data_IF_102379492009
#
_entry.id   IF_102379492009
#
_cell.length_a   1.000
_cell.length_b   1.000
_cell.length_c   1.000
_cell.angle_alpha   90.00
_cell.angle_beta   90.00
_cell.angle_gamma   90.00
#
_symmetry.space_group_name_H-M   'P 1'
#
loop_
_entity.id
_entity.type
_entity.pdbx_description
1 polymer ?
#
# COMPACT_ATOMS: atom_id res chain seq x y z
N UNK A 1 -23.08 -11.18 -5.87
CA UNK A 1 -24.18 -10.67 -4.94
C UNK A 1 -24.22 -12.23 -4.06
N UNK A 2 -23.97 -13.39 -4.49
CA UNK A 2 -24.20 -14.36 -3.69
C UNK A 2 -22.89 -14.86 -2.70
N UNK A 3 -22.21 -14.02 -3.68
CA UNK A 3 -20.74 -14.50 -2.69
C UNK A 3 -20.20 -13.59 -1.50
N UNK A 4 -20.99 -11.98 -1.87
CA UNK A 4 -21.01 -11.46 -0.69
C UNK A 4 -21.83 -11.63 0.23
N UNK A 5 -23.06 -12.14 0.05
CA UNK A 5 -23.82 -12.66 0.94
C UNK A 5 -23.51 -13.28 1.85
N UNK A 6 -22.96 -14.57 1.06
CA UNK A 6 -21.91 -15.86 2.05
C UNK A 6 -21.00 -15.85 2.94
N UNK A 7 -20.16 -14.15 2.64
CA UNK A 7 -18.85 -14.17 3.39
C UNK A 7 -19.16 -13.27 4.00
N UNK A 8 -20.65 -11.62 4.31
CA UNK A 8 -21.09 -11.41 5.20
C UNK A 8 -22.02 -12.40 6.38
N UNK A 9 -22.54 -13.56 5.82
CA UNK A 9 -23.10 -14.20 7.28
C UNK A 9 -21.81 -14.92 7.66
N UNK A 10 -20.68 -15.63 7.30
CA UNK A 10 -19.58 -15.94 7.63
C UNK A 10 -18.61 -15.15 8.47
N UNK A 11 -18.14 -14.29 8.22
CA UNK A 11 -17.90 -13.05 9.02
C UNK A 11 -18.60 -12.28 10.14
N UNK A 12 -19.78 -12.23 9.78
CA UNK A 12 -21.01 -12.16 11.04
C UNK A 12 -20.88 -13.29 12.11
N UNK A 13 -20.99 -14.42 11.82
CA UNK A 13 -20.35 -15.71 12.22
C UNK A 13 -19.44 -15.55 13.44
N UNK A 14 -18.06 -15.15 12.62
CA UNK A 14 -16.85 -14.98 13.35
C UNK A 14 -16.82 -14.28 14.22
N UNK A 15 -17.69 -12.97 14.16
CA UNK A 15 -17.52 -11.89 14.97
C UNK A 15 -18.15 -12.35 15.89
N UNK A 16 -19.48 -12.70 15.90
CA UNK A 16 -20.13 -13.31 17.05
C UNK A 16 -19.71 -14.39 17.56
N UNK A 17 -18.54 -15.35 17.10
CA UNK A 17 -18.13 -16.01 17.99
C UNK A 17 -16.41 -15.61 18.75
N UNK A 18 -15.82 -14.64 18.15
CA UNK A 18 -14.63 -14.15 18.92
C UNK A 18 -15.27 -12.77 19.98
N UNK A 19 -15.97 -11.89 19.71
CA UNK A 19 -16.31 -11.27 20.63
C UNK A 19 -17.97 -11.25 20.88
N UNK A 20 -18.37 -10.88 22.03
CA UNK A 20 -19.76 -11.14 22.27
C UNK A 20 -20.59 -9.68 22.38
N UNK A 21 -20.17 -8.81 22.13
CA UNK A 21 -20.29 -7.71 21.92
C UNK A 21 -19.28 -6.59 20.69
N UNK A 22 -19.41 -6.89 19.99
CA UNK A 22 -18.27 -6.14 19.02
C UNK A 22 -18.64 -4.82 18.68
N UNK A 23 -18.00 -3.84 19.01
CA UNK A 23 -18.21 -2.42 19.30
C UNK A 23 -18.33 -1.98 17.60
N UNK A 24 -19.63 -1.20 17.39
CA UNK A 24 -20.07 -0.33 16.05
C UNK A 24 -18.86 -0.19 15.53
N UNK A 25 -17.76 0.05 15.91
CA UNK A 25 -16.47 0.32 14.68
C UNK A 25 -16.01 -1.06 14.28
N UNK A 26 -15.87 -2.54 14.65
CA UNK A 26 -15.71 -3.08 14.63
C UNK A 26 -16.40 -4.15 13.42
N UNK A 27 -17.75 -3.81 13.68
CA UNK A 27 -19.05 -3.89 12.50
C UNK A 27 -18.81 -3.03 11.20
N UNK A 28 -18.65 -1.52 11.63
CA UNK A 28 -18.41 -1.17 10.26
C UNK A 28 -16.99 -1.24 9.29
N UNK A 29 -15.77 -1.42 10.29
CA UNK A 29 -14.92 -1.87 9.55
C UNK A 29 -14.74 -3.32 9.24
N UNK A 30 -14.98 -3.93 9.64
CA UNK A 30 -15.03 -5.55 8.67
C UNK A 30 -16.41 -5.31 7.68
N UNK A 31 -17.57 -4.87 7.67
CA UNK A 31 -18.62 -5.06 6.76
C UNK A 31 -18.11 -3.76 5.71
N UNK A 32 -17.41 -2.92 5.90
CA UNK A 32 -16.77 -1.78 4.60
C UNK A 32 -15.43 -2.71 3.87
N UNK A 33 -14.32 -2.76 4.83
CA UNK A 33 -13.10 -2.83 4.39
C UNK A 33 -13.30 -4.33 3.68
N UNK A 34 -13.66 -5.58 3.65
CA UNK A 34 -13.67 -6.28 2.84
C UNK A 34 -14.56 -6.54 1.55
N UNK A 35 -15.54 -6.11 0.82
CA UNK A 35 -16.10 -5.35 -0.10
C UNK A 35 -15.11 -4.54 -0.56
N UNK A 36 -14.97 -3.49 -0.35
CA UNK A 36 -13.73 -2.60 -0.47
C UNK A 36 -12.67 -3.33 -1.30
N UNK A 37 -11.95 -4.19 -0.19
CA UNK A 37 -10.66 -5.14 -0.54
C UNK A 37 -11.02 -6.02 -1.75
N UNK A 38 -12.13 -6.45 -1.62
CA UNK A 38 -12.81 -7.19 -2.49
C UNK A 38 -12.92 -6.74 -4.27
N UNK A 39 -13.65 -5.33 -4.01
CA UNK A 39 -13.58 -4.94 -5.46
C UNK A 39 -12.11 -4.18 -5.76
N UNK A 40 -11.34 -4.04 -4.80
CA UNK A 40 -9.84 -3.88 -4.54
C UNK A 40 -9.50 -4.74 -5.95
N UNK A 41 -9.42 -5.93 -5.07
CA UNK A 41 -8.89 -6.97 -5.72
C UNK A 41 -9.30 -7.47 -7.00
N UNK A 42 -10.51 -7.80 -7.07
CA UNK A 42 -11.27 -7.57 -8.66
C UNK A 42 -10.70 -6.61 -9.51
N UNK A 43 -10.27 -5.31 -8.78
CA UNK A 43 -9.58 -4.38 -9.93
C UNK A 43 -8.46 -4.54 -10.02
N UNK A 44 -7.94 -4.85 -9.07
CA UNK A 44 -6.41 -5.33 -9.35
C UNK A 44 -6.34 -6.45 -10.40
N UNK A 45 -6.97 -7.99 -9.95
CA UNK A 45 -6.90 -8.92 -11.13
C UNK A 45 -7.45 -8.29 -12.34
N UNK A 46 -8.47 -7.38 -12.17
CA UNK A 46 -8.89 -6.84 -13.91
C UNK A 46 -7.83 -6.34 -14.60
N UNK A 47 -6.86 -5.31 -14.20
CA UNK A 47 -5.63 -4.39 -14.10
C UNK A 47 -4.58 -5.55 -14.83
N UNK A 48 -4.68 -6.61 -13.73
CA UNK A 48 -3.35 -7.57 -14.41
C UNK A 48 -3.37 -9.28 -14.28
N UNK A 49 -4.88 -9.04 -14.63
CA UNK A 49 -5.55 -10.42 -15.06
C UNK A 49 -5.68 -10.11 -16.44
N UNK A 50 -5.70 -8.91 -17.19
CA UNK A 50 -4.80 -9.42 -18.83
C UNK A 50 -3.63 -10.39 -18.85
N UNK A 51 -3.20 -11.30 -18.13
CA UNK A 51 -2.21 -11.99 -18.05
C UNK A 51 -3.02 -13.07 -18.61
N UNK A 52 -3.21 -13.53 -20.23
CA UNK A 52 -3.92 -14.90 -20.54
C UNK A 52 -3.71 -16.15 -19.62
N UNK A 53 -4.54 -16.84 -19.78
CA UNK A 53 -4.61 -17.81 -18.94
C UNK A 53 -3.74 -19.06 -19.53
N UNK A 54 -2.44 -18.56 -19.84
CA UNK A 54 -1.54 -18.98 -20.08
C UNK A 54 -0.77 -20.69 -19.60
N UNK A 55 -1.75 -21.55 -20.67
CA UNK A 55 -1.15 -23.15 -19.80
C UNK A 55 -0.13 -23.52 -19.87
N UNK A 56 1.11 -22.66 -19.52
CA UNK A 56 2.21 -22.97 -19.37
C UNK A 56 3.10 -22.25 -18.38
N UNK A 57 3.14 -22.90 -17.23
CA UNK A 57 3.86 -21.90 -15.75
C UNK A 57 4.88 -21.88 -15.89
N UNK A 58 6.16 -22.35 -16.80
CA UNK A 58 7.37 -22.43 -16.75
C UNK A 58 7.39 -21.42 -17.62
N UNK A 59 7.02 -21.39 -18.23
CA UNK A 59 6.69 -20.54 -19.55
C UNK A 59 6.42 -18.76 -18.73
N UNK A 60 5.97 -18.83 -17.91
CA UNK A 60 5.46 -17.64 -17.26
C UNK A 60 6.52 -17.22 -16.25
N UNK A 61 7.28 -18.61 -15.64
CA UNK A 61 8.42 -18.21 -14.54
C UNK A 61 9.21 -17.84 -15.87
N UNK A 62 9.61 -18.10 -16.57
CA UNK A 62 10.92 -17.16 -17.69
C UNK A 62 10.74 -16.45 -18.41
N UNK A 63 9.33 -15.87 -18.92
CA UNK A 63 9.14 -15.01 -19.39
C UNK A 63 9.06 -13.73 -18.14
N UNK A 64 8.74 -13.93 -16.90
CA UNK A 64 9.01 -12.94 -16.08
C UNK A 64 10.36 -12.40 -16.00
N UNK A 65 11.56 -13.91 -15.84
CA UNK A 65 12.80 -13.53 -15.80
C UNK A 65 13.40 -12.97 -16.92
N UNK A 66 12.61 -13.02 -18.34
CA UNK A 66 13.57 -12.60 -19.32
C UNK A 66 13.07 -11.00 -19.38
N UNK A 67 12.07 -10.84 -19.13
CA UNK A 67 11.56 -9.35 -18.95
C UNK A 67 12.07 -8.28 -17.69
N UNK A 68 12.91 -9.30 -17.13
CA UNK A 68 13.92 -9.01 -16.09
C UNK A 68 15.56 -8.31 -16.67
N UNK A 69 15.67 -8.76 -18.11
CA UNK A 69 17.11 -8.69 -18.38
C UNK A 69 17.24 -7.26 -19.11
N UNK A 70 18.48 -6.84 -19.03
CA UNK A 70 18.73 -5.50 -19.39
C UNK A 70 18.24 -5.20 -21.04
N UNK A 71 18.27 -4.16 -21.59
CA UNK A 71 17.95 -4.08 -23.03
C UNK A 71 18.66 -4.22 -23.82
N UNK A 72 19.94 -3.89 -23.58
CA UNK A 72 21.58 -4.91 -24.41
C UNK A 72 21.20 -6.59 -24.43
N UNK A 73 20.22 -6.93 -23.72
CA UNK A 73 20.45 -8.57 -23.22
C UNK A 73 18.47 -9.02 -24.16
N UNK A 74 17.69 -8.31 -24.42
CA UNK A 74 16.81 -8.95 -24.49
C UNK A 74 16.59 -9.98 -25.79
N UNK A 75 17.81 -9.73 -26.73
CA UNK A 75 17.91 -10.51 -27.63
C UNK A 75 18.10 -11.95 -27.38
N UNK A 76 18.84 -12.00 -26.47
CA UNK A 76 19.05 -13.50 -25.67
C UNK A 76 17.89 -13.58 -24.55
N UNK A 77 17.21 -13.04 -24.10
CA UNK A 77 15.70 -13.70 -23.32
C UNK A 77 14.93 -14.14 -24.38
N UNK A 78 14.85 -13.45 -25.82
CA UNK A 78 13.97 -13.64 -26.75
C UNK A 78 14.34 -14.96 -27.21
N UNK A 79 15.82 -15.71 -27.42
CA UNK A 79 16.43 -16.83 -27.91
C UNK A 79 15.88 -17.49 -26.24
N UNK A 80 15.67 -17.75 -25.43
CA UNK A 80 15.89 -18.55 -23.97
C UNK A 80 14.20 -18.92 -24.31
N UNK A 81 13.03 -17.90 -24.51
CA UNK A 81 11.78 -18.09 -25.18
C UNK A 81 11.37 -18.92 -26.21
N UNK A 82 12.48 -18.71 -27.06
CA UNK A 82 12.07 -19.45 -28.02
C UNK A 82 12.49 -20.96 -27.68
N UNK A 83 14.16 -20.99 -27.56
CA UNK A 83 14.06 -22.26 -26.88
C UNK A 83 13.63 -23.25 -26.30
N UNK A 84 12.76 -22.77 -25.03
CA UNK A 84 11.54 -23.21 -24.33
C UNK A 84 11.08 -23.74 -25.00
N UNK A 85 10.36 -22.93 -26.25
CA UNK A 85 9.13 -23.57 -26.95
C UNK A 85 9.24 -24.64 -27.45
N UNK A 86 10.62 -24.86 -28.19
CA UNK A 86 11.07 -26.28 -28.49
C UNK A 86 11.35 -27.86 -27.13
N UNK A 87 11.53 -27.04 -26.17
CA UNK A 87 11.36 -28.20 -24.82
C UNK A 87 10.07 -28.73 -24.74
N UNK A 88 10.04 -30.03 -25.11
CA UNK A 88 8.56 -31.10 -24.62
C UNK A 88 9.01 -31.62 -23.47
N UNK A 89 7.55 -31.35 -22.58
CA UNK A 89 7.71 -32.47 -21.54
C UNK A 89 7.69 -31.69 -20.47
N UNK A 90 6.47 -31.09 -19.35
CA UNK A 90 6.29 -30.38 -18.06
C UNK A 90 7.77 -30.30 -17.65
N UNK A 91 8.42 -31.71 -17.21
CA UNK A 91 9.86 -31.37 -16.28
C UNK A 91 10.62 -31.02 -16.79
N UNK A 92 10.85 -31.18 -18.14
CA UNK A 92 11.53 -30.73 -18.76
C UNK A 92 12.13 -28.79 -19.00
N UNK A 93 11.27 -28.99 -19.54
CA UNK A 93 10.69 -27.26 -19.41
C UNK A 93 10.69 -26.47 -17.60
N UNK A 94 10.19 -27.04 -17.21
CA UNK A 94 10.95 -26.22 -15.36
C UNK A 94 12.32 -26.57 -15.37
N UNK A 95 12.97 -27.66 -15.62
CA UNK A 95 14.39 -27.57 -15.16
C UNK A 95 14.84 -26.82 -16.48
N UNK A 96 14.60 -26.47 -17.24
CA UNK A 96 15.13 -25.42 -18.42
C UNK A 96 15.22 -23.93 -17.40
N UNK A 97 13.13 -23.67 -17.75
CA UNK A 97 13.44 -22.40 -16.62
C UNK A 97 14.04 -21.98 -15.89
N UNK A 98 13.93 -22.80 -14.65
CA UNK A 98 15.06 -22.74 -13.91
C UNK A 98 16.32 -22.48 -13.46
N UNK A 99 17.17 -23.40 -15.13
CA UNK A 99 18.33 -22.86 -14.99
C UNK A 99 18.82 -21.74 -15.90
N UNK A 100 17.77 -21.50 -16.60
CA UNK A 100 17.72 -19.71 -17.29
C UNK A 100 17.70 -18.79 -15.90
N UNK A 101 16.88 -19.05 -15.07
CA UNK A 101 16.84 -18.22 -14.04
C UNK A 101 17.59 -18.02 -13.89
N UNK A 102 17.93 -19.15 -12.96
CA UNK A 102 19.66 -19.15 -12.29
C UNK A 102 20.73 -18.44 -13.14
N UNK A 103 21.20 -18.70 -14.01
CA UNK A 103 21.79 -17.95 -15.61
C UNK A 103 21.61 -16.62 -15.50
N UNK A 104 20.60 -15.90 -15.26
CA UNK A 104 19.68 -14.51 -15.34
C UNK A 104 20.68 -13.89 -14.35
N UNK A 105 19.93 -15.08 -12.99
CA UNK A 105 19.99 -14.32 -11.68
C UNK A 105 21.76 -13.77 -11.42
N UNK A 106 22.78 -14.58 -11.85
CA UNK A 106 24.17 -14.94 -11.99
C UNK A 106 24.66 -13.97 -13.04
N UNK A 107 24.24 -13.09 -13.52
CA UNK A 107 24.60 -11.87 -14.21
C UNK A 107 25.04 -10.75 -13.84
N UNK A 108 25.79 -10.10 -13.71
CA UNK A 108 26.52 -8.79 -12.91
C UNK A 108 25.18 -7.95 -13.04
N UNK A 109 24.68 -7.08 -12.02
CA UNK A 109 23.57 -6.09 -12.07
C UNK A 109 24.11 -4.96 -13.14
N UNK A 110 23.48 -4.86 -14.46
CA UNK A 110 23.52 -3.88 -15.31
C UNK A 110 23.32 -2.29 -14.57
N UNK A 111 24.35 -1.88 -13.69
CA UNK A 111 23.60 -0.49 -12.98
C UNK A 111 21.95 -0.20 -12.32
N UNK A 112 22.74 -0.38 -10.65
CA UNK A 112 21.19 -0.01 -10.01
C UNK A 112 21.51 -0.25 -8.48
N UNK A 113 22.43 -0.37 -8.13
CA UNK A 113 23.21 -0.84 -6.99
C UNK A 113 22.48 -0.09 -5.63
N UNK A 114 22.46 1.56 -6.14
CA UNK A 114 22.01 2.46 -4.46
C UNK A 114 20.61 2.17 -4.45
N UNK A 115 19.71 1.48 -5.30
CA UNK A 115 18.13 1.13 -4.92
C UNK A 115 18.04 -0.52 -4.15
N UNK A 116 18.90 -1.36 -4.44
CA UNK A 116 19.52 -2.30 -4.07
C UNK A 116 19.60 -2.25 -2.38
N UNK A 117 20.53 -2.08 -2.40
CA UNK A 117 21.86 -1.55 -1.08
C UNK A 117 20.67 -0.56 -0.07
N UNK A 118 19.80 0.78 -0.78
CA UNK A 118 18.95 1.18 0.38
C UNK A 118 17.85 0.09 0.84
N UNK A 119 17.29 -0.92 0.14
CA UNK A 119 15.99 -1.36 0.32
C UNK A 119 16.85 -2.82 0.90
N UNK A 120 17.95 -2.92 0.73
CA UNK A 120 18.79 -4.38 1.56
C UNK A 120 18.75 -3.72 2.87
N UNK A 121 19.71 -2.52 3.19
CA UNK A 121 19.45 -1.86 4.50
C UNK A 121 18.42 -1.23 5.09
N UNK A 122 17.65 -1.06 4.29
CA UNK A 122 16.41 -0.47 4.94
C UNK A 122 15.81 -2.27 6.08
N UNK A 123 16.03 -3.20 5.09
CA UNK A 123 15.05 -4.59 5.42
C UNK A 123 16.08 -5.03 6.56
N UNK A 124 17.47 -4.91 6.52
CA UNK A 124 18.25 -5.06 7.75
C UNK A 124 17.81 -4.37 8.98
N UNK A 125 18.03 -2.96 8.75
CA UNK A 125 18.02 -2.43 9.77
C UNK A 125 16.54 -2.72 10.39
N UNK A 126 15.29 -3.20 9.76
CA UNK A 126 14.06 -3.26 10.67
C UNK A 126 14.10 -4.12 11.04
N UNK A 127 14.69 -5.38 10.40
CA UNK A 127 14.92 -7.10 10.99
C UNK A 127 15.89 -6.81 12.47
N UNK A 128 17.24 -6.22 12.38
CA UNK A 128 17.91 -5.79 13.28
C UNK A 128 16.98 -4.75 14.69
N UNK A 129 16.07 -3.73 14.05
CA UNK A 129 14.97 -3.59 15.23
C UNK A 129 13.99 -4.20 15.48
N UNK A 130 13.74 -5.27 15.19
CA UNK A 130 12.61 -6.11 15.47
C UNK A 130 13.14 -7.18 16.24
N UNK A 131 14.37 -7.71 15.96
CA UNK A 131 15.40 -8.58 16.43
C UNK A 131 15.45 -8.50 17.81
N UNK A 132 15.86 -7.10 18.18
CA UNK A 132 16.34 -6.67 19.68
C UNK A 132 15.03 -7.18 20.68
N UNK A 133 13.93 -6.61 20.49
CA UNK A 133 12.63 -6.84 21.09
C UNK A 133 11.96 -8.03 21.39
N UNK A 134 12.40 -9.38 20.65
CA UNK A 134 12.82 -10.28 21.27
C UNK A 134 11.01 -11.57 21.25
N UNK A 135 9.84 -10.50 21.05
CA UNK A 135 8.47 -10.86 21.20
C UNK A 135 8.45 -12.24 19.87
N UNK A 136 7.64 -13.01 20.19
CA UNK A 136 7.40 -13.86 19.16
C UNK A 136 6.48 -13.71 18.00
N UNK A 137 5.42 -12.61 18.14
CA UNK A 137 4.97 -11.58 17.28
C UNK A 137 5.54 -10.86 16.58
N UNK A 138 6.20 -10.80 17.05
CA UNK A 138 7.31 -9.23 15.78
C UNK A 138 8.32 -10.65 15.00
N UNK A 139 8.49 -11.46 15.32
CA UNK A 139 8.99 -12.38 14.58
C UNK A 139 8.25 -12.68 13.44
N UNK A 140 6.97 -12.85 13.90
CA UNK A 140 5.92 -12.72 12.65
C UNK A 140 6.08 -11.78 11.54
N UNK A 141 6.12 -10.71 12.11
CA UNK A 141 5.80 -9.00 11.54
C UNK A 141 6.96 -9.37 10.26
N UNK A 142 8.44 -9.83 10.88
CA UNK A 142 9.76 -8.93 10.19
C UNK A 142 9.57 -10.52 8.92
N UNK A 143 9.30 -11.70 9.40
CA UNK A 143 9.26 -12.80 8.50
C UNK A 143 8.10 -12.34 7.20
N UNK A 144 7.26 -12.30 8.02
CA UNK A 144 6.37 -11.57 6.32
C UNK A 144 6.55 -10.29 5.84
N UNK A 145 6.95 -9.75 6.40
CA UNK A 145 7.80 -8.27 5.69
C UNK A 145 9.02 -8.06 4.81
N UNK A 146 9.92 -9.42 5.38
CA UNK A 146 10.96 -9.19 4.59
C UNK A 146 11.01 -10.14 3.60
N UNK A 147 9.56 -11.02 3.31
CA UNK A 147 9.62 -12.15 2.43
C UNK A 147 8.83 -11.15 1.54
N UNK A 148 8.04 -10.15 1.90
CA UNK A 148 6.92 -9.68 1.10
C UNK A 148 7.94 -7.99 0.20
N UNK A 149 8.87 -7.72 0.73
CA UNK A 149 10.61 -6.94 0.44
C UNK A 149 11.04 -7.84 -0.33
N UNK A 150 11.09 -8.77 -0.09
CA UNK A 150 12.67 -9.44 -1.22
C UNK A 150 11.72 -9.80 -2.33
N UNK A 151 10.31 -10.21 -2.08
CA UNK A 151 9.50 -10.70 -3.62
C UNK A 151 9.44 -9.42 -4.57
N UNK A 152 9.67 -8.11 -3.59
CA UNK A 152 9.20 -7.30 -4.16
C UNK A 152 10.60 -6.31 -4.62
N UNK A 153 11.69 -6.93 -4.38
CA UNK A 153 13.11 -6.54 -4.91
C UNK A 153 13.22 -7.50 -5.60
N UNK A 154 13.29 -8.63 -6.30
CA UNK A 154 13.28 -9.47 -7.36
C UNK A 154 12.56 -9.01 -8.39
N UNK A 155 11.40 -8.57 -8.05
CA UNK A 155 10.44 -7.97 -8.91
C UNK A 155 10.76 -6.53 -9.70
N UNK A 156 10.86 -5.82 -8.77
CA UNK A 156 11.98 -4.61 -9.00
C UNK A 156 13.56 -4.29 -9.50
N UNK A 157 14.09 -5.42 -9.35
CA UNK A 157 15.51 -5.59 -10.42
C UNK A 157 14.96 -6.50 -11.36
N UNK A 158 13.70 -6.70 -11.53
CA UNK A 158 13.53 -7.13 -13.22
C UNK A 158 13.31 -6.12 -13.62
N UNK A 159 11.80 -5.42 -13.05
CA UNK A 159 11.71 -4.77 -14.31
C UNK A 159 12.24 -3.29 -14.66
N UNK A 160 13.78 -3.14 -13.66
CA UNK A 160 14.53 -2.11 -13.83
C UNK A 160 15.70 -2.36 -15.27
N UNK A 161 15.13 -1.20 -16.19
CA UNK A 161 16.22 -1.25 -17.09
C UNK A 161 17.31 0.13 -16.30
N UNK A 162 16.82 1.26 -15.81
CA UNK A 162 17.87 2.20 -14.74
C UNK A 162 17.12 2.63 -13.82
N UNK A 163 17.62 1.95 -12.73
CA UNK A 163 16.42 2.65 -11.18
C UNK A 163 16.81 3.63 -11.07
N UNK A 164 16.38 4.74 -11.45
CA UNK A 164 16.77 6.69 -10.58
C UNK A 164 15.15 6.35 -10.42
N UNK A 165 15.38 6.26 -8.32
CA UNK A 165 14.48 6.79 -7.69
C UNK A 165 14.01 7.68 -7.18
N UNK A 166 12.76 7.69 -7.99
CA UNK A 166 11.90 9.12 -7.83
C UNK A 166 11.88 10.12 -6.46
N UNK A 167 11.91 10.65 -6.00
CA UNK A 167 11.79 11.29 -4.81
C UNK A 167 10.40 11.23 -4.28
N UNK A 168 9.28 10.53 -4.47
CA UNK A 168 8.41 10.31 -3.86
C UNK A 168 8.27 8.79 -3.40
N UNK A 169 9.11 8.03 -4.32
CA UNK A 169 9.33 6.42 -3.54
C UNK A 169 10.67 6.45 -2.38
N UNK A 170 11.37 7.38 -2.08
CA UNK A 170 12.42 7.86 -1.48
C UNK A 170 11.28 8.33 0.20
N UNK A 171 10.00 9.25 -0.03
CA UNK A 171 9.49 9.71 0.91
C UNK A 171 8.51 8.72 1.27
N UNK A 172 8.31 7.22 0.35
CA UNK A 172 7.18 6.40 0.86
C UNK A 172 7.98 4.97 1.61
N UNK A 173 9.19 4.96 1.23
CA UNK A 173 10.22 4.45 1.77
C UNK A 173 10.49 4.95 3.24
N UNK A 174 11.17 6.16 4.00
CA UNK A 174 10.87 6.64 4.76
C UNK A 174 10.20 6.93 5.79
N UNK A 175 8.87 6.84 5.02
CA UNK A 175 7.78 6.36 5.99
C UNK A 175 8.02 5.30 6.35
N UNK A 176 7.91 4.32 5.40
CA UNK A 176 7.73 2.97 5.76
C UNK A 176 8.68 2.27 6.73
N UNK A 177 9.96 3.09 7.05
CA UNK A 177 10.79 2.95 7.95
C UNK A 177 10.18 3.56 9.27
N UNK A 178 9.72 4.71 9.42
CA UNK A 178 9.29 5.11 10.36
C UNK A 178 8.49 4.66 10.74
N UNK A 179 7.40 3.89 10.15
CA UNK A 179 6.08 3.08 10.79
C UNK A 179 6.73 2.26 11.54
N UNK A 180 7.37 0.87 11.04
CA UNK A 180 8.32 0.37 11.78
C UNK A 180 8.96 0.40 12.69
N UNK A 181 9.86 1.90 12.81
CA UNK A 181 10.59 1.47 14.13
C UNK A 181 9.73 2.57 15.10
N UNK A 182 8.46 2.67 15.20
CA UNK A 182 7.30 3.18 15.35
C UNK A 182 6.62 1.89 16.37
N UNK A 183 6.49 1.40 15.67
CA UNK A 183 5.93 -0.14 16.27
C UNK A 183 6.75 -0.60 17.22
N UNK A 184 8.35 -0.97 16.63
CA UNK A 184 8.94 -1.09 17.69
C UNK A 184 9.64 -0.87 19.19
N UNK A 185 9.23 0.76 18.60
CA UNK A 185 9.91 1.70 19.64
C UNK A 185 8.48 1.46 20.52
N UNK A 186 6.78 1.64 20.40
CA UNK A 186 5.58 1.42 21.32
C UNK A 186 5.78 0.28 21.76
N UNK A 187 6.52 -1.22 20.96
CA UNK A 187 6.57 -2.30 21.79
C UNK A 187 7.41 -2.50 22.78
N UNK A 188 8.03 -1.74 23.01
CA UNK A 188 9.41 -2.03 23.71
C UNK A 188 8.60 -1.08 24.92
N UNK A 189 7.98 -0.05 24.92
CA UNK A 189 7.62 1.48 25.77
C UNK A 189 6.63 0.51 26.75
N UNK A 190 5.30 0.01 25.60
CA UNK A 190 4.35 -0.78 26.58
C UNK A 190 4.39 -2.50 26.48
N UNK A 191 5.23 -3.37 27.36
CA UNK A 191 5.38 -4.86 27.27
C UNK A 191 4.00 -4.91 27.20
N UNK A 192 3.00 -4.99 28.01
CA UNK A 192 1.83 -5.64 27.94
C UNK A 192 0.83 -4.80 26.31
N UNK A 193 1.15 -4.73 25.67
CA UNK A 193 0.67 -4.14 23.88
C UNK A 193 1.21 -5.50 23.63
N UNK A 194 0.29 -5.82 22.77
CA UNK A 194 0.32 -7.34 21.88
C UNK A 194 -0.19 -7.03 20.53
N UNK A 195 0.74 -7.24 19.71
CA UNK A 195 0.24 -7.12 18.46
C UNK A 195 -0.18 -8.35 17.94
N UNK A 196 -1.47 -8.75 17.93
CA UNK A 196 -1.92 -10.31 17.57
C UNK A 196 -1.12 -10.86 16.01
N UNK A 197 -0.91 -12.08 15.61
CA UNK A 197 -0.29 -12.51 14.23
C UNK A 197 -1.10 -11.74 13.36
N UNK A 198 -2.61 -11.71 13.32
CA UNK A 198 -3.11 -10.95 12.17
C UNK A 198 -3.04 -9.71 11.56
N UNK A 199 -2.73 -9.15 12.86
CA UNK A 199 -2.44 -7.57 12.54
C UNK A 199 -1.27 -7.60 12.31
N UNK A 200 0.02 -8.27 12.86
CA UNK A 200 1.17 -8.19 12.14
C UNK A 200 1.21 -8.57 10.98
N UNK A 201 0.20 -9.32 10.19
CA UNK A 201 0.35 -9.60 9.03
C UNK A 201 0.14 -8.60 8.08
N UNK A 202 -1.22 -7.96 8.48
CA UNK A 202 -1.86 -6.81 7.73
C UNK A 202 -0.98 -5.93 7.90
N UNK A 203 -0.33 -5.72 8.76
CA UNK A 203 0.93 -3.93 8.61
C UNK A 203 1.61 -4.56 7.91
N UNK A 204 2.54 -5.50 7.58
CA UNK A 204 3.30 -6.30 6.63
C UNK A 204 2.97 -5.65 5.54
N UNK A 205 1.85 -6.31 4.90
CA UNK A 205 1.29 -6.43 3.56
C UNK A 205 0.90 -5.03 3.68
N UNK A 206 0.33 -4.24 4.55
CA UNK A 206 0.03 -2.93 4.30
C UNK A 206 1.26 -1.68 3.43
N UNK A 207 2.32 -1.96 4.17
CA UNK A 207 3.81 -1.35 4.21
C UNK A 207 4.12 -1.49 3.06
N UNK A 208 4.18 -3.27 2.36
CA UNK A 208 4.74 -3.58 1.28
C UNK A 208 4.07 -3.48 0.20
N UNK A 209 2.70 -3.31 0.50
CA UNK A 209 1.66 -2.62 -0.69
C UNK A 209 2.31 -1.19 -1.01
N UNK A 210 2.50 -0.51 -0.11
CA UNK A 210 3.31 1.25 0.03
C UNK A 210 4.22 0.91 -1.39
N UNK A 211 4.99 0.42 -0.79
CA UNK A 211 6.58 0.31 -1.55
C UNK A 211 6.13 -0.31 -2.51
N UNK A 212 5.21 -1.31 -3.08
CA UNK A 212 4.88 -2.07 -4.77
C UNK A 212 4.21 -0.88 -5.35
N UNK A 213 3.82 -0.19 -4.99
CA UNK A 213 3.03 1.68 -5.81
C UNK A 213 4.37 2.40 -5.39
N UNK A 214 4.99 2.45 -4.70
CA UNK A 214 6.36 2.88 -5.11
C UNK A 214 7.02 2.87 -6.13
N UNK A 215 7.58 1.93 -6.32
CA UNK A 215 8.53 0.82 -7.17
C UNK A 215 7.65 0.55 -8.48
N UNK A 216 6.25 0.85 -9.04
CA UNK A 216 5.76 0.45 -9.67
C UNK A 216 5.77 1.03 -11.40
N UNK A 217 7.23 2.02 -10.83
CA UNK A 217 7.98 2.37 -12.44
C UNK A 217 6.90 3.69 -12.82
N UNK A 218 5.94 3.80 -12.95
CA UNK A 218 5.25 5.20 -13.50
C UNK A 218 5.60 6.78 -13.28
N UNK A 219 5.11 7.52 -13.64
CA UNK A 219 5.36 8.25 -13.25
C UNK A 219 4.28 9.39 -12.18
N UNK A 220 4.75 9.52 -10.97
CA UNK A 220 3.79 10.01 -9.96
C UNK A 220 3.38 11.78 -10.32
N UNK A 221 2.42 11.75 -10.70
CA UNK A 221 1.48 12.72 -10.32
C UNK A 221 1.97 13.91 -9.46
N UNK A 222 2.83 14.59 -9.59
CA UNK A 222 3.46 15.53 -8.83
C UNK A 222 2.70 16.40 -6.95
N UNK A 223 1.60 16.42 -7.64
CA UNK A 223 0.52 16.32 -5.97
C UNK A 223 0.13 15.14 -5.07
N UNK A 224 -0.02 14.33 -5.90
CA UNK A 224 -0.37 13.15 -4.77
C UNK A 224 1.02 12.77 -3.82
N UNK A 225 1.82 12.88 -3.91
CA UNK A 225 2.93 12.85 -2.89
C UNK A 225 2.65 14.02 -1.98
N UNK A 226 3.00 14.95 -2.14
CA UNK A 226 2.43 16.00 -1.31
C UNK A 226 1.44 16.48 -0.83
N UNK A 227 0.28 16.22 -0.74
CA UNK A 227 -1.39 15.63 -0.71
C UNK A 227 -0.97 14.48 0.63
N UNK A 228 -0.14 13.38 0.18
CA UNK A 228 0.10 12.57 1.32
C UNK A 228 0.46 12.84 2.54
N UNK A 229 1.63 13.82 2.01
CA UNK A 229 2.65 14.60 3.74
C UNK A 229 1.70 15.28 4.29
N UNK A 230 0.77 16.16 3.38
CA UNK A 230 0.03 17.13 4.13
C UNK A 230 -1.02 17.17 5.02
N UNK A 231 -1.59 15.79 4.23
CA UNK A 231 -2.67 14.47 5.35
C UNK A 231 -1.69 14.38 6.49
N UNK A 232 -0.60 13.81 6.41
CA UNK A 232 -0.09 13.51 7.71
C UNK A 232 0.70 14.39 8.64
N UNK A 233 0.97 15.72 7.77
CA UNK A 233 1.03 16.70 8.72
C UNK A 233 -0.35 17.46 9.66
N UNK A 234 -1.00 17.40 8.87
CA UNK A 234 -2.24 18.14 9.34
C UNK A 234 -2.83 16.87 10.43
N UNK A 235 -2.65 15.96 10.22
CA UNK A 235 -3.04 14.64 11.27
C UNK A 235 -2.26 14.76 12.82
N UNK A 236 -0.82 15.37 12.28
CA UNK A 236 0.23 15.43 13.33
C UNK A 236 -0.67 16.73 14.27
N UNK A 237 -0.82 17.73 13.85
CA UNK A 237 -1.30 18.79 13.93
C UNK A 237 -2.10 18.74 14.85
N UNK A 238 -3.58 18.66 14.35
CA UNK A 238 -4.67 18.51 14.80
C UNK A 238 -4.82 16.94 16.26
N UNK A 239 -3.80 16.42 16.46
CA UNK A 239 -3.28 15.97 17.77
C UNK A 239 -2.15 16.66 18.41
N UNK A 240 -1.70 17.50 18.00
CA UNK A 240 -1.31 18.73 18.89
C UNK A 240 -2.05 19.65 19.39
N UNK A 241 -2.90 20.09 18.59
CA UNK A 241 -4.04 21.02 19.21
C UNK A 241 -4.81 20.43 20.19
N UNK A 242 -4.55 21.33 21.40
CA UNK A 242 -5.20 20.77 22.72
C UNK A 242 -6.62 21.13 22.74
N UNK A 243 -7.54 21.31 23.99
CA UNK A 243 -8.86 21.41 23.94
C UNK A 243 -9.29 22.85 23.08
N UNK A 244 -9.88 22.69 21.95
CA UNK A 244 -9.72 24.65 21.51
C UNK A 244 -11.14 25.12 22.21
N UNK A 245 -11.17 26.08 21.91
CA UNK A 245 -12.52 27.20 22.49
C UNK A 245 -13.24 26.48 21.62
N UNK A 246 -14.85 26.32 22.55
CA UNK A 246 -15.63 25.92 22.15
C UNK A 246 -16.32 26.55 20.67
N UNK A 247 -16.11 27.74 20.17
CA UNK A 247 -16.42 28.37 19.31
C UNK A 247 -15.85 28.07 18.28
N UNK A 248 -14.50 27.40 18.15
CA UNK A 248 -13.47 26.77 16.97
C UNK A 248 -14.06 25.11 17.07
N UNK A 249 -14.64 24.36 17.76
CA UNK A 249 -15.28 23.11 17.60
C UNK A 249 -15.94 22.73 16.20
N UNK A 250 -16.45 23.53 15.53
CA UNK A 250 -17.54 23.09 14.36
C UNK A 250 -16.08 23.76 13.15
N UNK A 251 -15.67 24.90 13.53
CA UNK A 251 -14.36 24.56 12.15
C UNK A 251 -13.36 23.79 12.54
N UNK A 252 -12.54 23.16 13.55
CA UNK A 252 -11.86 22.45 13.66
C UNK A 252 -12.87 20.74 13.20
N UNK A 253 -13.60 20.13 13.82
CA UNK A 253 -14.83 19.37 12.91
C UNK A 253 -14.77 19.39 11.73
N UNK A 254 -14.99 20.38 10.72
CA UNK A 254 -15.45 20.59 9.63
C UNK A 254 -13.74 20.17 9.12
N UNK A 255 -12.60 20.96 9.09
CA UNK A 255 -11.11 20.28 8.60
C UNK A 255 -11.43 19.54 9.11
N UNK A 256 -11.26 19.00 9.96
CA UNK A 256 -11.19 17.05 10.43
C UNK A 256 -11.68 16.11 9.38
N UNK A 257 -12.49 16.67 8.34
CA UNK A 257 -13.16 15.71 7.67
C UNK A 257 -12.69 16.20 5.91
N UNK A 258 -12.71 17.69 5.95
CA UNK A 258 -12.55 18.56 4.92
C UNK A 258 -11.13 17.93 4.34
N UNK A 259 -10.40 18.31 5.12
CA UNK A 259 -8.90 18.71 4.78
C UNK A 259 -8.20 17.04 4.09
N UNK A 260 -9.25 15.37 5.09
CA UNK A 260 -8.57 14.26 4.54
C UNK A 260 -9.23 13.77 2.65
N UNK A 261 -10.55 14.61 2.87
CA UNK A 261 -11.32 14.61 1.51
C UNK A 261 -10.57 14.99 0.46
N UNK A 262 -10.06 16.58 0.68
CA UNK A 262 -9.51 17.27 -0.30
C UNK A 262 -7.91 16.83 -1.07
N UNK A 263 -7.27 16.35 0.08
CA UNK A 263 -6.54 15.55 -0.18
C UNK A 263 -6.20 14.37 -0.97
N UNK A 264 -7.08 13.49 -0.85
CA UNK A 264 -7.48 12.57 -1.47
C UNK A 264 -8.19 12.13 -3.09
N UNK A 265 -9.03 13.25 -3.20
CA UNK A 265 -9.99 14.15 -4.05
C UNK A 265 -9.29 14.66 -5.17
N UNK A 266 -8.54 16.18 -4.81
CA UNK A 266 -8.02 16.88 -5.26
C UNK A 266 -6.84 16.62 -6.47
N UNK A 267 -5.90 15.62 -5.87
CA UNK A 267 -4.90 14.84 -7.21
C UNK A 267 -5.45 13.97 -7.92
N UNK A 268 -6.36 13.23 -7.61
CA UNK A 268 -6.71 12.59 -8.24
C UNK A 268 -7.42 12.92 -9.22
N UNK A 269 -8.49 13.93 -8.89
CA UNK A 269 -9.03 14.74 -9.75
C UNK A 269 -8.32 15.50 -10.80
N UNK A 270 -7.59 16.32 -10.72
CA UNK A 270 -6.55 17.18 -11.53
C UNK A 270 -6.16 16.24 -12.01
N UNK A 271 -5.27 14.75 -12.08
CA UNK A 271 -4.35 14.04 -12.94
C UNK A 271 -5.79 13.07 -14.07
N UNK A 272 -6.63 12.94 -13.34
CA UNK A 272 -7.70 12.24 -14.28
C UNK A 272 -8.15 13.13 -15.57
N UNK A 273 -8.49 14.80 -15.05
CA UNK A 273 -8.86 15.96 -15.90
C UNK A 273 -7.81 16.55 -16.57
N UNK A 274 -5.97 16.06 -15.88
CA UNK A 274 -5.01 16.02 -17.30
C UNK A 274 -5.15 15.53 -18.26
N UNK A 275 -5.16 14.36 -17.81
CA UNK A 275 -4.74 12.91 -18.68
C UNK A 275 -5.97 12.39 -19.54
N UNK A 276 -7.51 13.00 -19.33
CA UNK A 276 -8.52 12.35 -19.63
C UNK A 276 -8.94 11.32 -19.25
N UNK A 277 -8.26 10.64 -18.56
CA UNK A 277 -8.51 8.80 -17.81
C UNK A 277 -8.66 8.73 -16.56
N UNK A 278 -9.11 7.80 -16.37
CA UNK A 278 -9.75 7.74 -14.76
C UNK A 278 -8.44 6.93 -14.04
N UNK A 279 -7.64 6.10 -14.92
CA UNK A 279 -6.55 5.29 -14.48
C UNK A 279 -5.81 6.66 -13.95
N UNK A 280 -5.33 7.29 -15.11
CA UNK A 280 -4.73 8.78 -14.29
C UNK A 280 -4.76 9.32 -12.66
N UNK A 281 -5.89 9.31 -12.33
CA UNK A 281 -7.04 9.21 -11.35
C UNK A 281 -6.28 8.71 -10.28
N UNK A 282 -6.96 7.51 -10.64
CA UNK A 282 -6.72 6.44 -9.57
C UNK A 282 -5.26 6.34 -9.15
N UNK A 283 -4.05 6.15 -9.97
CA UNK A 283 -2.97 6.19 -9.86
C UNK A 283 -2.22 7.29 -8.64
N UNK A 284 -2.96 8.47 -8.73
CA UNK A 284 -2.68 9.62 -8.20
C UNK A 284 -3.48 9.36 -6.55
N UNK A 285 -4.89 8.64 -6.60
CA UNK A 285 -4.99 8.26 -5.08
C UNK A 285 -4.03 7.38 -4.67
N UNK A 286 -3.92 6.10 -5.37
CA UNK A 286 -2.70 5.00 -4.84
C UNK A 286 -1.85 6.07 -4.24
N UNK A 287 -1.10 6.99 -5.10
CA UNK A 287 0.20 7.31 -4.24
C UNK A 287 -0.25 8.33 -3.33
N UNK A 288 -1.09 9.13 -3.20
CA UNK A 288 -1.74 9.45 -1.82
C UNK A 288 -2.04 8.82 -0.91
N UNK A 289 -2.29 7.55 -0.99
CA UNK A 289 -2.27 7.00 -0.28
C UNK A 289 -1.42 6.17 0.66
N UNK A 290 -0.18 5.74 -0.53
CA UNK A 290 1.26 4.78 -0.28
C UNK A 290 1.98 5.90 0.32
N UNK A 291 1.82 7.16 0.62
CA UNK A 291 2.52 8.67 0.90
C UNK A 291 1.79 8.81 2.47
N UNK A 292 0.25 8.51 2.54
CA UNK A 292 -0.13 9.19 3.50
C UNK A 292 -0.47 7.88 4.92
N UNK A 293 -0.73 6.56 4.12
CA UNK A 293 -0.64 5.62 5.72
C UNK A 293 0.40 5.03 6.04
N UNK A 294 1.84 5.28 5.67
CA UNK A 294 3.24 4.50 6.55
C UNK A 294 3.71 6.45 7.40
N UNK A 295 3.40 7.24 6.97
CA UNK A 295 3.86 8.53 7.59
C UNK A 295 2.58 8.99 8.85
N UNK A 296 1.20 8.71 8.39
CA UNK A 296 0.10 8.51 9.29
C UNK A 296 0.21 7.69 10.48
N UNK A 297 0.92 6.51 10.35
CA UNK A 297 0.96 5.20 11.65
C UNK A 297 1.98 6.14 12.05
N UNK A 298 3.27 6.02 11.79
CA UNK A 298 4.39 6.68 12.08
C UNK A 298 4.32 7.53 12.99
N UNK A 299 2.94 8.72 13.16
CA UNK A 299 3.14 9.69 13.68
C UNK A 299 2.30 9.75 14.74
N UNK A 300 1.32 8.17 14.77
CA UNK A 300 0.25 8.09 15.02
C UNK A 300 0.63 7.64 16.62
N UNK A 301 1.56 6.78 16.42
CA UNK A 301 1.93 5.70 17.59
C UNK A 301 2.60 6.65 18.55
N UNK A 302 3.32 7.40 18.25
CA UNK A 302 4.52 8.67 19.29
C UNK A 302 2.83 9.25 20.20
N UNK A 303 2.59 9.99 19.47
CA UNK A 303 1.20 10.34 19.59
C UNK A 303 0.44 10.24 20.33
N UNK A 304 -0.07 9.32 20.47
CA UNK A 304 -0.76 8.00 20.97
C UNK A 304 -0.45 8.41 22.48
N UNK A 305 0.81 7.32 22.50
CA UNK A 305 2.06 7.26 23.94
C UNK A 305 1.59 8.81 24.60
N UNK A 306 2.13 9.69 24.06
CA UNK A 306 2.54 11.29 24.41
C UNK A 306 0.66 11.51 25.22
N UNK A 307 -0.18 11.81 24.30
CA UNK A 307 -1.74 11.84 24.83
C UNK A 307 -2.10 10.90 25.86
N UNK A 308 -1.55 9.84 26.28
CA UNK A 308 -2.14 8.84 26.86
C UNK A 308 -1.67 9.12 28.32
N UNK A 309 -0.12 9.90 28.19
CA UNK A 309 0.80 9.73 29.18
C UNK A 309 0.29 11.06 30.02
N UNK A 310 -0.20 12.36 29.29
CA UNK A 310 -0.45 13.39 29.47
C UNK A 310 -2.20 13.47 30.32
N UNK A 311 -2.88 12.55 29.96
CA UNK A 311 -4.53 12.64 29.96
C UNK A 311 -5.25 11.19 30.31
N UNK A 312 -4.60 10.44 30.49
CA UNK A 312 -4.72 8.46 30.45
C UNK A 312 -6.17 8.21 29.46
N UNK A 313 -5.93 9.15 28.21
CA UNK A 313 -6.67 8.87 27.58
C UNK A 313 -6.13 8.35 25.54
N UNK A 314 -6.89 7.22 25.46
CA UNK A 314 -6.58 6.62 24.02
C UNK A 314 -6.94 8.23 23.05
N UNK A 315 -6.27 7.84 21.91
CA UNK A 315 -6.15 9.03 20.81
C UNK A 315 -7.58 8.97 20.14
N UNK A 316 -8.68 8.09 20.08
CA UNK A 316 -9.87 7.93 19.79
C UNK A 316 -11.24 8.65 20.99
N UNK A 317 -9.95 9.18 22.11
CA UNK A 317 -10.57 9.79 23.63
C UNK A 317 -11.35 8.89 24.79
N UNK A 318 -11.03 7.07 24.22
CA UNK A 318 -11.63 6.83 25.43
C UNK A 318 -10.47 6.74 26.49
N UNK A 319 -11.46 7.35 28.12
CA UNK A 319 -10.49 7.38 29.34
C UNK A 319 -10.34 5.78 29.93
N UNK A 320 -9.22 6.03 30.33
CA UNK A 320 -9.41 5.11 31.46
C UNK A 320 -8.79 3.35 30.28
N UNK A 321 -8.75 3.01 28.74
CA UNK A 321 -8.34 2.22 28.37
C UNK A 321 -6.83 2.30 28.22
N UNK A 322 -6.23 0.94 28.44
CA UNK A 322 -4.76 0.81 28.81
C UNK A 322 -4.01 1.40 27.58
N UNK A 323 -2.90 1.60 27.59
CA UNK A 323 -2.06 2.11 26.80
C UNK A 323 -1.98 1.92 25.12
N UNK A 324 -2.12 0.23 25.71
CA UNK A 324 -1.49 -1.20 24.21
C UNK A 324 -2.86 -0.58 23.46
N UNK A 325 -4.00 -0.22 23.61
CA UNK A 325 -5.50 0.19 22.85
C UNK A 325 -4.88 0.89 21.34
N UNK A 326 -4.03 1.63 21.64
CA UNK A 326 -3.51 2.67 20.79
C UNK A 326 -2.73 1.87 20.01
N UNK A 327 -2.28 0.96 20.23
CA UNK A 327 -1.60 0.28 18.93
C UNK A 327 -2.47 -0.10 18.05
N UNK A 328 -3.53 -1.17 18.67
CA UNK A 328 -5.29 -1.47 17.92
C UNK A 328 -5.91 -0.32 17.43
N UNK A 329 -5.89 0.69 17.58
CA UNK A 329 -6.67 1.77 17.06
C UNK A 329 -5.91 2.40 15.89
N UNK A 330 -4.65 2.51 15.72
CA UNK A 330 -3.29 2.83 14.80
C UNK A 330 -3.75 2.14 14.05
N UNK A 331 -3.91 0.47 13.68
CA UNK A 331 -3.79 0.00 13.11
C UNK A 331 -5.01 0.03 12.00
N UNK A 332 -5.97 0.22 12.91
CA UNK A 332 -7.96 0.25 12.77
C UNK A 332 -7.61 1.33 11.70
N UNK A 333 -7.33 2.65 11.94
CA UNK A 333 -7.31 3.95 11.74
C UNK A 333 -6.83 4.29 10.38
N UNK A 334 -4.97 3.59 10.22
CA UNK A 334 -4.33 4.09 9.23
C UNK A 334 -4.28 2.36 8.65
N UNK A 335 -4.64 1.50 8.53
CA UNK A 335 -4.94 0.55 7.49
C UNK A 335 -5.91 -0.07 7.59
N UNK A 336 -7.37 0.29 7.87
CA UNK A 336 -8.64 0.26 7.63
C UNK A 336 -9.23 1.32 6.98
N UNK A 337 -9.91 2.32 7.88
CA UNK A 337 -10.73 3.54 7.69
C UNK A 337 -10.06 4.38 6.86
N UNK A 338 -8.54 4.69 6.98
CA UNK A 338 -8.16 6.08 6.26
C UNK A 338 -7.93 5.66 4.64
N UNK A 339 -7.31 4.17 4.45
CA UNK A 339 -7.41 3.63 3.00
C UNK A 339 -8.44 3.75 2.63
N UNK A 340 -9.33 2.56 3.10
CA UNK A 340 -10.73 3.07 2.66
C UNK A 340 -11.33 4.04 2.14
N UNK A 341 -11.05 5.41 2.99
CA UNK A 341 -12.18 6.58 2.97
C UNK A 341 -11.06 7.32 1.74
N UNK A 342 -10.04 7.35 1.99
CA UNK A 342 -8.80 7.99 1.23
C UNK A 342 -9.36 7.15 -0.78
N UNK A 343 -9.72 5.77 -0.67
CA UNK A 343 -9.75 5.02 -1.94
C UNK A 343 -10.93 5.41 -2.33
N UNK A 344 -12.07 5.70 -1.82
CA UNK A 344 -13.37 6.05 -2.13
C UNK A 344 -13.45 7.16 -2.77
N UNK A 345 -12.95 8.10 -1.75
CA UNK A 345 -13.11 9.80 -2.44
C UNK A 345 -12.00 10.00 -3.35
N UNK A 346 -11.12 9.38 -3.64
CA UNK A 346 -10.06 9.30 -4.83
C UNK A 346 -10.70 8.32 -5.86
N UNK A 347 -11.52 7.95 -5.41
CA UNK A 347 -12.18 7.06 -6.66
C UNK A 347 -13.06 7.75 -7.64
N UNK A 348 -13.63 8.61 -6.48
CA UNK A 348 -15.04 10.00 -7.05
C UNK A 348 -14.08 10.95 -7.99
N UNK A 349 -12.89 11.40 -7.37
CA UNK A 349 -11.88 12.62 -7.82
C UNK A 349 -11.41 11.88 -9.66
N UNK A 350 -11.14 11.14 -9.23
CA UNK A 350 -10.94 10.21 -10.80
C UNK A 350 -12.01 9.81 -11.64
N UNK A 351 -13.09 9.83 -11.14
CA UNK A 351 -13.92 9.29 -12.00
C UNK A 351 -14.81 10.73 -13.01
N UNK A 352 -14.72 11.75 -11.76
CA UNK A 352 -15.45 13.17 -12.16
C UNK A 352 -14.36 13.92 -13.28
N UNK A 353 -13.16 13.88 -12.98
CA UNK A 353 -12.31 14.22 -13.82
C UNK A 353 -11.78 13.92 -15.24
N UNK A 354 -12.00 12.48 -15.16
CA UNK A 354 -12.18 12.05 -16.17
C UNK A 354 -13.30 12.47 -17.51
N UNK A 355 -14.39 12.39 -16.49
CA UNK A 355 -15.19 13.14 -17.36
C UNK A 355 -15.73 14.15 -18.17
N UNK A 356 -15.11 15.17 -17.70
CA UNK A 356 -15.11 16.57 -18.29
C UNK A 356 -14.58 16.80 -19.94
N UNK A 357 -13.39 15.85 -20.31
CA UNK A 357 -12.60 16.01 -21.17
C UNK A 357 -13.59 15.31 -22.36
N UNK A 358 -14.77 14.28 -22.15
CA UNK A 358 -15.65 14.43 -22.98
C UNK A 358 -16.57 15.15 -23.95
N UNK A 359 -16.78 16.39 -23.18
CA UNK A 359 -17.99 16.97 -23.50
C UNK A 359 -17.32 18.44 -24.69
N UNK A 360 -16.23 18.52 -24.22
CA UNK A 360 -15.82 19.68 -25.43
C UNK A 360 -15.38 19.67 -26.80
N UNK A 361 -15.10 18.08 -27.18
CA UNK A 361 -14.80 17.66 -28.45
C UNK A 361 -15.73 18.37 -29.11
N UNK A 362 -15.38 19.30 -30.25
CA UNK A 362 -15.65 20.26 -31.30
C UNK A 362 -17.15 19.49 -31.80
N UNK A 363 -18.19 19.36 -31.49
CA UNK A 363 -19.35 19.28 -32.93
C UNK A 363 -19.11 19.50 -33.93
N UNK A 364 -18.19 19.09 -34.92
CA UNK A 364 -17.81 19.24 -36.17
C UNK A 364 -19.21 18.91 -36.80
N UNK A 365 -19.73 20.31 -36.92
CA UNK A 365 -21.07 20.10 -37.38
C UNK A 365 -20.80 20.08 -39.26
N UNK A 366 -21.06 18.63 -39.40
CA UNK A 366 -21.06 18.72 -40.43
C UNK A 366 -22.05 19.19 -41.06
N UNK A 367 -21.72 20.82 -41.77
CA UNK A 367 -22.74 21.31 -42.51
C UNK A 367 -22.36 20.73 -44.22
N UNK A 368 -23.17 19.65 -44.51
CA UNK A 368 -23.73 19.56 -45.88
C UNK A 368 -23.20 20.58 -47.14
N UNK A 369 -22.47 19.97 -47.55
CA UNK A 369 -22.08 20.56 -49.11
C UNK A 369 -22.02 19.30 -50.01
#
# INVERSE_FOLDING_TARGET
MMLLVAWTVAYGVVLALVDSRPGVVSVVVGWAVVPLLWIALKQFRWVFGRVPRLTDPAAQLLSAAVAALPAGRQGWGRAMLAELASVEGRAARWRFALSCVRATLSLPPAGGWPVLAAVVALTVAAVATVGRAATPTLTVFAMTFAGLVGALVVLAVARSHRPRLPLPAVVVTLGVASAIAATGWFLQREPTANLPAPAAVSLAAALAGCLLVAFDGGRPVRLAPVAGVVFALWFLLSNRVGEPPAVLVPVLGATLVLLPMAAFFLPAFLAGRAAHSWWAGLRAALWTLAVATPLTYAVWLPEALRRHAIDGRTLDGELIAPAATNLSDALVFCLAIFPILGLVVGLAGAGLGARDGRQGGPRTNSVVQ
#
